data_IF_983052009643
#
_entry.id   IF_983052009643
#
_cell.length_a   1.000
_cell.length_b   1.000
_cell.length_c   1.000
_cell.angle_alpha   90.00
_cell.angle_beta   90.00
_cell.angle_gamma   90.00
#
_symmetry.space_group_name_H-M   'P 1'
#
loop_
_entity.id
_entity.type
_entity.pdbx_description
1 polymer ?
#
# COMPACT_ATOMS: atom_id res chain seq x y z
N UNK A 1 -4.56 17.05 19.81
CA UNK A 1 -4.40 16.93 21.52
C UNK A 1 -4.44 18.18 22.21
N UNK A 2 -4.75 18.04 23.11
CA UNK A 2 -4.06 19.76 23.91
C UNK A 2 -2.69 19.54 23.96
N UNK A 3 -2.12 20.68 24.32
CA UNK A 3 -1.04 21.09 24.01
C UNK A 3 -0.11 20.35 24.84
N UNK A 4 -0.60 20.34 25.92
CA UNK A 4 0.20 19.66 27.45
C UNK A 4 0.18 18.22 26.94
N UNK A 5 -0.77 17.36 25.79
CA UNK A 5 -0.88 15.84 25.98
C UNK A 5 -0.17 15.87 24.72
N UNK A 6 0.25 16.69 23.88
CA UNK A 6 1.12 17.05 22.88
C UNK A 6 2.71 17.26 23.23
N UNK A 7 2.81 17.76 23.91
CA UNK A 7 4.47 17.95 24.61
C UNK A 7 4.78 16.79 25.65
N UNK A 8 4.08 16.15 26.29
CA UNK A 8 4.34 14.79 27.16
C UNK A 8 4.25 13.64 25.72
N UNK A 9 4.06 13.33 24.61
CA UNK A 9 3.66 12.81 23.70
C UNK A 9 5.41 12.92 23.02
N UNK A 10 5.76 13.75 23.17
CA UNK A 10 7.40 14.60 22.73
C UNK A 10 8.15 13.57 23.03
N UNK A 11 7.89 14.36 24.71
CA UNK A 11 9.15 13.56 26.04
C UNK A 11 8.97 12.72 26.16
N UNK A 12 8.07 11.95 25.90
CA UNK A 12 7.99 9.79 25.77
C UNK A 12 8.74 9.75 24.59
N UNK A 13 9.30 10.34 23.31
CA UNK A 13 9.25 9.71 22.26
C UNK A 13 10.71 10.10 21.75
N UNK A 14 11.00 11.77 22.40
CA UNK A 14 12.48 11.84 22.23
C UNK A 14 13.46 11.87 23.55
N UNK A 15 13.37 10.47 24.21
CA UNK A 15 14.20 10.85 25.42
C UNK A 15 15.40 10.61 25.33
N UNK A 16 15.86 11.76 26.34
CA UNK A 16 17.25 12.63 26.26
C UNK A 16 17.41 13.61 25.62
N UNK A 17 16.59 14.31 24.71
CA UNK A 17 16.99 15.69 24.41
C UNK A 17 17.01 17.02 25.62
N UNK A 18 18.31 17.74 25.60
CA UNK A 18 18.12 18.87 26.59
C UNK A 18 17.25 20.23 25.86
N UNK A 19 16.15 19.84 25.01
CA UNK A 19 15.13 20.70 24.76
C UNK A 19 14.24 21.66 25.11
N UNK A 20 14.59 23.01 25.00
CA UNK A 20 13.63 24.01 26.12
C UNK A 20 12.09 23.67 25.52
N UNK A 21 11.14 23.56 26.71
CA UNK A 21 9.93 23.18 26.89
C UNK A 21 9.04 24.09 26.10
N UNK A 22 9.31 25.06 25.56
CA UNK A 22 9.17 25.90 24.92
C UNK A 22 9.37 25.82 23.41
N UNK A 23 10.40 24.93 22.88
CA UNK A 23 10.88 24.64 21.90
C UNK A 23 9.68 23.65 21.48
N UNK A 24 9.31 22.75 22.83
CA UNK A 24 8.64 21.80 22.54
C UNK A 24 6.90 22.45 22.06
N UNK A 25 7.07 23.12 22.97
CA UNK A 25 5.19 23.44 22.77
C UNK A 25 5.20 24.72 21.23
N UNK A 26 6.26 25.00 20.92
CA UNK A 26 6.07 25.88 19.85
C UNK A 26 6.07 24.27 18.67
N UNK A 27 6.76 23.66 18.49
CA UNK A 27 7.05 22.38 17.69
C UNK A 27 5.42 21.62 17.93
N UNK A 28 4.77 21.37 18.97
CA UNK A 28 3.25 20.96 18.98
C UNK A 28 1.94 21.60 18.29
N UNK A 29 2.34 23.49 18.81
CA UNK A 29 1.86 24.03 18.15
C UNK A 29 2.05 24.00 16.40
N UNK A 30 2.85 23.89 15.86
CA UNK A 30 3.26 23.99 14.27
C UNK A 30 2.74 22.65 13.79
N UNK A 31 2.80 21.49 14.54
CA UNK A 31 2.30 20.50 14.14
C UNK A 31 0.59 19.82 14.47
N UNK A 32 0.06 20.89 15.16
CA UNK A 32 -1.53 21.17 15.41
C UNK A 32 -1.90 20.23 16.38
N UNK A 33 -0.92 19.79 17.22
CA UNK A 33 -0.98 18.35 18.29
C UNK A 33 -1.71 17.37 17.73
N UNK A 34 -1.20 17.05 16.46
CA UNK A 34 -1.71 15.55 15.38
C UNK A 34 -1.00 14.52 15.93
N UNK A 35 -1.21 13.33 16.31
CA UNK A 35 -0.45 12.46 17.37
C UNK A 35 0.89 12.02 15.91
N UNK A 36 0.21 11.68 15.11
CA UNK A 36 0.88 11.25 13.65
C UNK A 36 2.10 12.11 13.36
N UNK A 37 1.84 13.02 13.23
CA UNK A 37 2.87 14.08 12.82
C UNK A 37 3.80 14.51 13.90
N UNK A 38 3.63 14.31 15.70
CA UNK A 38 4.27 14.41 16.24
C UNK A 38 5.38 13.04 16.31
N UNK A 39 4.58 11.83 15.96
CA UNK A 39 5.16 10.45 15.74
C UNK A 39 6.08 10.79 15.06
N UNK A 40 6.15 11.13 13.83
CA UNK A 40 7.22 11.31 12.69
C UNK A 40 8.27 12.39 12.59
N UNK A 41 8.07 13.71 13.10
CA UNK A 41 8.78 14.45 14.06
C UNK A 41 10.02 14.23 15.36
N UNK A 42 9.06 13.27 16.43
CA UNK A 42 10.00 12.46 17.06
C UNK A 42 10.86 11.56 16.87
N UNK A 43 10.40 10.42 15.73
CA UNK A 43 11.08 9.72 15.22
C UNK A 43 12.50 10.61 14.45
N UNK A 44 12.29 11.71 13.53
CA UNK A 44 13.21 11.85 12.64
C UNK A 44 14.46 12.47 13.54
N UNK A 45 13.97 13.20 14.76
CA UNK A 45 14.60 14.12 15.44
C UNK A 45 15.76 13.14 16.43
N UNK A 46 15.11 11.98 16.63
CA UNK A 46 16.10 11.12 17.23
C UNK A 46 16.59 10.15 16.73
N UNK A 47 16.42 9.89 15.41
CA UNK A 47 17.30 9.23 14.62
C UNK A 47 18.55 9.91 14.28
N UNK A 48 18.52 11.70 14.78
CA UNK A 48 20.03 12.36 14.09
C UNK A 48 20.16 12.49 15.39
N UNK A 49 21.64 12.71 15.78
CA UNK A 49 21.64 13.03 16.54
C UNK A 49 22.82 14.73 17.15
N UNK A 50 22.38 15.18 15.27
CA UNK A 50 22.60 16.53 15.17
C UNK A 50 21.51 17.26 15.13
N UNK A 51 20.22 16.70 15.11
CA UNK A 51 18.95 17.78 15.08
C UNK A 51 18.96 17.78 15.98
N UNK A 52 18.27 19.25 16.74
CA UNK A 52 17.59 19.30 18.20
C UNK A 52 16.11 19.85 17.84
N UNK A 53 15.20 20.20 18.58
CA UNK A 53 13.46 20.31 18.04
C UNK A 53 13.54 22.05 17.30
N UNK A 54 14.78 22.64 17.52
CA UNK A 54 14.21 24.02 17.37
C UNK A 54 14.75 23.72 15.72
N UNK A 55 15.48 23.25 15.49
CA UNK A 55 16.65 22.97 14.19
C UNK A 55 15.69 22.06 13.40
N UNK A 56 14.43 20.88 13.65
CA UNK A 56 13.48 20.21 13.44
C UNK A 56 12.17 21.23 12.33
N UNK A 57 11.51 22.31 13.38
CA UNK A 57 11.02 23.34 13.69
C UNK A 57 11.55 24.24 12.51
N UNK A 58 12.14 24.43 11.76
CA UNK A 58 13.25 25.92 10.79
C UNK A 58 12.52 24.58 9.53
N UNK A 59 13.21 23.25 9.77
CA UNK A 59 13.16 22.48 8.55
C UNK A 59 11.82 22.22 8.08
N UNK A 60 10.81 22.42 9.19
CA UNK A 60 9.19 22.06 8.86
C UNK A 60 8.62 23.62 8.16
N UNK A 61 8.74 24.53 8.60
CA UNK A 61 8.45 25.89 8.59
C UNK A 61 8.91 25.74 6.81
N UNK A 62 10.59 26.00 6.44
CA UNK A 62 10.84 25.67 5.43
C UNK A 62 9.74 24.68 4.18
N UNK A 63 9.82 23.70 4.52
CA UNK A 63 9.13 22.26 3.98
C UNK A 63 7.75 23.04 3.30
N UNK A 64 6.93 23.48 4.75
CA UNK A 64 5.98 24.06 4.28
C UNK A 64 5.32 25.53 3.26
N UNK A 65 6.35 26.23 3.51
CA UNK A 65 6.55 27.51 2.61
C UNK A 65 6.93 26.89 0.55
N UNK A 66 7.57 25.88 0.74
CA UNK A 66 8.21 24.94 -0.43
C UNK A 66 6.64 24.62 -0.91
N UNK A 67 5.86 24.11 -0.39
CA UNK A 67 4.63 23.18 -0.20
C UNK A 67 3.46 23.98 -0.68
N UNK A 68 3.29 25.37 -0.45
CA UNK A 68 2.33 26.12 -0.30
C UNK A 68 0.98 26.22 -1.74
N UNK A 69 2.16 25.97 -2.69
CA UNK A 69 1.63 25.77 -3.99
C UNK A 69 1.34 24.43 -4.28
N UNK A 70 1.36 23.29 -3.58
CA UNK A 70 1.30 22.08 -3.90
C UNK A 70 0.08 21.59 -2.94
N UNK A 71 -0.58 22.87 -2.34
CA UNK A 71 -1.34 22.07 -1.48
C UNK A 71 -2.72 23.24 -1.83
N UNK A 72 -2.43 23.74 -2.67
CA UNK A 72 -3.55 24.42 -2.87
C UNK A 72 -4.33 24.03 -4.70
N UNK A 73 -3.82 23.41 -5.09
CA UNK A 73 -4.18 22.24 -6.44
C UNK A 73 -5.57 21.86 -6.03
N UNK A 74 -6.93 21.80 -6.50
CA UNK A 74 -8.23 21.16 -6.66
C UNK A 74 -8.48 19.66 -6.42
N UNK A 75 -6.79 18.96 -6.68
CA UNK A 75 -6.72 17.23 -6.78
C UNK A 75 -7.12 16.89 -5.59
N UNK A 76 -7.18 17.37 -4.20
CA UNK A 76 -7.52 16.67 -3.02
C UNK A 76 -9.25 16.97 -2.24
N UNK A 77 -9.95 17.61 -3.71
CA UNK A 77 -11.07 17.74 -3.33
C UNK A 77 -12.03 16.60 -2.58
N UNK A 78 -11.45 15.55 -2.89
CA UNK A 78 -12.38 13.75 -2.31
C UNK A 78 -11.91 13.74 -1.10
N UNK A 79 -10.67 14.33 -0.24
CA UNK A 79 -10.76 13.87 0.97
C UNK A 79 -10.97 14.92 2.06
N UNK A 80 -12.10 15.60 1.46
CA UNK A 80 -13.18 16.68 2.43
C UNK A 80 -13.34 16.28 3.65
N UNK A 81 -12.42 16.78 4.82
CA UNK A 81 -12.96 17.88 5.86
C UNK A 81 -12.43 18.53 6.60
N UNK A 82 -10.96 18.21 6.57
CA UNK A 82 -9.75 19.01 7.69
C UNK A 82 -8.58 19.33 6.63
N UNK A 83 -7.95 20.69 6.42
CA UNK A 83 -7.35 20.77 5.46
C UNK A 83 -6.00 21.16 6.07
N UNK A 84 -6.49 21.08 7.48
CA UNK A 84 -5.20 21.64 8.50
C UNK A 84 -4.40 20.17 8.95
N UNK A 85 -5.35 19.38 9.35
CA UNK A 85 -4.62 17.97 9.99
C UNK A 85 -3.84 17.11 8.66
N UNK A 86 -3.83 17.48 7.51
CA UNK A 86 -3.16 16.47 6.44
C UNK A 86 -1.83 17.39 6.27
N UNK A 87 -1.89 18.75 6.59
CA UNK A 87 -0.45 19.31 6.28
C UNK A 87 0.58 19.38 7.11
N UNK A 88 0.20 19.09 8.37
CA UNK A 88 1.68 18.51 9.25
C UNK A 88 1.69 16.90 8.95
N UNK A 89 0.97 16.73 8.88
CA UNK A 89 0.90 14.95 8.74
C UNK A 89 1.92 14.76 7.24
N UNK A 90 1.47 15.25 6.75
CA UNK A 90 2.26 14.99 5.14
C UNK A 90 3.85 16.06 4.87
N UNK A 91 4.01 17.01 5.42
CA UNK A 91 5.20 17.80 5.59
C UNK A 91 5.95 17.14 6.26
N UNK A 92 5.90 16.39 7.53
CA UNK A 92 6.55 15.73 8.61
C UNK A 92 7.11 14.35 8.04
N UNK A 93 6.05 13.60 7.01
CA UNK A 93 6.10 12.42 6.55
C UNK A 93 7.39 12.70 5.18
N UNK A 94 7.15 13.97 4.35
CA UNK A 94 8.08 13.96 3.50
C UNK A 94 9.16 14.51 3.95
N UNK A 95 9.74 15.39 5.09
CA UNK A 95 11.21 15.72 5.66
C UNK A 95 11.67 13.79 6.07
N UNK A 96 10.91 13.46 6.48
CA UNK A 96 11.39 12.03 6.54
C UNK A 96 11.67 10.82 5.46
N UNK A 97 10.63 11.35 4.57
CA UNK A 97 11.01 10.29 3.23
C UNK A 97 12.13 10.63 2.52
N UNK A 98 12.16 12.31 2.15
CA UNK A 98 13.34 12.67 1.72
C UNK A 98 14.72 12.36 2.03
N UNK A 99 14.92 12.25 3.57
CA UNK A 99 15.89 12.16 4.18
C UNK A 99 15.88 10.18 4.14
N UNK A 100 14.96 9.61 4.26
CA UNK A 100 15.40 8.05 3.99
C UNK A 100 15.67 8.25 2.20
N UNK A 101 15.00 8.08 1.30
CA UNK A 101 15.22 8.61 0.24
C UNK A 101 17.07 8.40 -0.32
N UNK A 102 17.55 9.31 0.89
CA UNK A 102 18.77 9.97 0.63
C UNK A 102 20.39 9.03 1.41
N UNK A 103 19.28 8.61 1.95
CA UNK A 103 20.14 7.44 2.85
C UNK A 103 20.15 6.03 2.16
N UNK A 104 18.60 5.84 1.83
CA UNK A 104 18.83 4.13 1.91
C UNK A 104 17.60 4.19 0.95
N UNK A 105 18.17 4.12 -0.53
CA UNK A 105 17.75 3.96 -1.40
C UNK A 105 15.84 2.45 -1.38
N UNK A 106 16.87 1.52 -0.85
CA UNK A 106 15.91 0.15 -0.66
C UNK A 106 14.57 0.45 0.42
N UNK A 107 14.86 1.24 1.19
CA UNK A 107 13.61 1.86 2.08
C UNK A 107 12.39 2.57 1.14
N UNK A 108 13.08 3.63 0.48
CA UNK A 108 12.22 4.79 0.06
C UNK A 108 11.46 3.23 -1.23
N UNK A 109 12.07 2.78 -1.75
CA UNK A 109 11.56 1.91 -2.87
C UNK A 109 10.70 0.44 -2.00
N UNK A 110 10.78 0.15 -1.21
CA UNK A 110 9.77 -0.66 -0.22
C UNK A 110 8.63 0.09 0.21
N UNK A 111 8.74 1.21 0.25
CA UNK A 111 7.56 2.00 1.04
C UNK A 111 6.70 2.46 0.14
N UNK A 112 7.18 2.24 -1.39
CA UNK A 112 6.52 2.81 -2.63
C UNK A 112 5.82 1.41 -3.16
N UNK A 113 6.49 0.22 -3.02
CA UNK A 113 6.09 -1.07 -3.39
C UNK A 113 4.89 -1.54 -2.12
N UNK A 114 5.40 -1.27 -0.84
CA UNK A 114 3.99 -1.56 0.39
C UNK A 114 2.84 -0.58 -0.16
N UNK A 115 2.75 0.71 -0.40
CA UNK A 115 1.52 1.21 -0.72
C UNK A 115 1.04 0.87 -2.25
N UNK A 116 1.39 0.07 -2.69
CA UNK A 116 0.53 -0.41 -3.52
C UNK A 116 -0.81 -1.29 -3.62
N UNK A 117 -0.08 -2.30 -1.80
CA UNK A 117 -1.18 -3.12 -1.40
C UNK A 117 -2.34 -2.30 -0.19
N UNK A 118 -2.90 -3.29 0.41
CA UNK A 118 -4.01 -2.53 1.33
C UNK A 118 -3.21 -2.46 2.24
N UNK A 119 -3.62 -0.90 3.15
CA UNK A 119 -2.50 -0.58 4.24
C UNK A 119 -2.70 -1.28 5.34
N UNK A 120 -2.99 -2.71 5.38
CA UNK A 120 -3.48 -3.28 6.70
C UNK A 120 -2.87 -4.72 6.53
N UNK A 121 -2.36 -5.27 7.43
CA UNK A 121 -2.10 -6.66 7.34
C UNK A 121 -0.72 -7.06 6.26
N UNK A 122 -0.41 -6.15 5.48
CA UNK A 122 0.47 -6.84 4.74
C UNK A 122 1.59 -7.76 5.20
N UNK A 123 1.65 -8.87 4.57
CA UNK A 123 2.74 -9.93 5.32
C UNK A 123 4.02 -9.99 4.44
N UNK A 124 4.87 -10.24 5.00
CA UNK A 124 6.14 -9.91 4.95
C UNK A 124 6.30 -10.63 3.47
N UNK A 125 6.03 -11.68 3.54
CA UNK A 125 6.23 -12.53 1.49
C UNK A 125 5.73 -11.52 0.71
N UNK A 126 5.07 -10.63 0.82
CA UNK A 126 4.72 -9.17 0.02
C UNK A 126 5.97 -8.93 -0.48
N UNK A 127 6.66 -8.12 0.75
CA UNK A 127 8.22 -7.06 0.88
C UNK A 127 8.94 -7.93 0.20
N UNK A 128 9.33 -9.02 0.78
CA UNK A 128 10.68 -9.58 0.14
C UNK A 128 11.46 -9.09 -0.76
N UNK A 129 10.43 -9.52 -2.18
CA UNK A 129 11.05 -8.49 -3.54
C UNK A 129 12.42 -8.61 -4.15
N UNK A 130 12.90 -10.09 -3.53
CA UNK A 130 14.09 -10.43 -4.20
C UNK A 130 15.72 -9.63 -3.13
N UNK A 131 15.23 -9.13 -1.82
CA UNK A 131 15.87 -8.78 -0.79
C UNK A 131 16.39 -10.16 0.38
N UNK A 132 17.47 -10.27 0.32
CA UNK A 132 17.84 -11.12 1.66
C UNK A 132 17.10 -10.64 3.17
N UNK A 133 17.13 -11.55 3.82
CA UNK A 133 16.50 -11.21 5.09
C UNK A 133 17.17 -10.47 5.83
N UNK A 134 18.56 -10.05 5.83
CA UNK A 134 19.26 -9.01 6.53
C UNK A 134 19.15 -7.88 5.51
N UNK A 135 19.14 -7.10 4.75
CA UNK A 135 18.70 -6.23 3.82
C UNK A 135 17.26 -5.82 4.00
N UNK A 136 16.16 -6.62 4.03
CA UNK A 136 14.83 -6.64 4.34
C UNK A 136 14.81 -6.33 5.98
N UNK A 137 15.37 -6.47 7.00
CA UNK A 137 15.37 -6.27 8.26
C UNK A 137 15.82 -5.16 8.50
N UNK A 138 17.06 -4.69 7.73
CA UNK A 138 17.57 -3.34 8.17
C UNK A 138 16.84 -2.31 7.27
N UNK A 139 15.66 -2.50 6.42
CA UNK A 139 14.95 -1.86 5.45
C UNK A 139 13.76 -1.38 6.01
N UNK A 140 12.92 -2.21 6.95
CA UNK A 140 11.88 -2.37 7.89
C UNK A 140 12.27 -1.87 8.91
N UNK A 141 13.10 -2.05 9.40
CA UNK A 141 13.57 -1.40 10.33
C UNK A 141 13.70 0.06 10.51
N UNK A 142 14.00 0.43 9.50
CA UNK A 142 14.45 2.03 9.10
C UNK A 142 13.12 2.59 9.01
N UNK A 143 12.19 1.89 8.03
CA UNK A 143 10.67 2.34 8.08
C UNK A 143 9.78 2.51 8.99
N UNK A 144 9.81 1.27 9.87
CA UNK A 144 9.39 1.47 11.72
C UNK A 144 10.01 2.76 12.52
N UNK A 145 11.36 2.94 12.18
CA UNK A 145 11.91 3.94 13.10
C UNK A 145 11.54 5.39 13.20
N UNK A 146 11.62 5.47 11.81
CA UNK A 146 10.67 6.69 11.15
C UNK A 146 9.12 6.44 11.54
N UNK A 147 8.55 5.46 11.98
CA UNK A 147 7.21 5.54 12.41
C UNK A 147 5.94 5.76 10.99
N UNK A 148 6.51 5.54 9.52
CA UNK A 148 5.76 5.07 8.53
C UNK A 148 5.32 3.91 8.53
N UNK A 149 6.17 2.66 9.05
CA UNK A 149 4.87 1.95 8.84
C UNK A 149 5.08 1.07 10.41
N UNK A 150 4.37 0.61 10.81
CA UNK A 150 3.98 -0.52 11.97
C UNK A 150 4.24 -2.50 12.13
N UNK A 151 4.72 -2.60 12.68
CA UNK A 151 4.72 -4.17 12.58
C UNK A 151 3.49 -4.53 13.68
N UNK A 152 2.63 -5.87 13.23
CA UNK A 152 1.91 -6.48 14.12
C UNK A 152 2.19 -6.88 14.98
N UNK A 153 1.08 -7.58 15.96
CA UNK A 153 2.14 -8.86 17.04
C UNK A 153 2.19 -10.28 16.30
N UNK A 154 3.42 -11.05 16.89
CA UNK A 154 4.20 -11.95 15.59
C UNK A 154 4.94 -11.37 14.71
N UNK A 155 5.36 -10.41 13.90
CA UNK A 155 6.22 -9.84 13.01
C UNK A 155 5.93 -9.89 11.70
N UNK A 156 5.00 -10.71 11.41
CA UNK A 156 4.93 -11.60 10.08
C UNK A 156 3.79 -10.41 8.95
N UNK A 157 3.85 -9.59 9.83
CA UNK A 157 2.29 -8.20 8.84
C UNK A 157 2.71 -7.13 9.12
N UNK A 158 2.51 -6.12 8.15
CA UNK A 158 2.89 -4.83 8.47
C UNK A 158 1.59 -3.92 8.02
N UNK A 159 1.46 -2.70 9.02
CA UNK A 159 0.72 -1.61 8.65
C UNK A 159 1.44 -0.30 8.12
N UNK A 160 0.31 0.58 7.30
CA UNK A 160 0.70 1.74 7.25
C UNK A 160 -0.49 2.71 7.79
N UNK A 161 -0.14 3.91 7.93
CA UNK A 161 -1.91 4.90 8.25
C UNK A 161 -2.09 5.38 6.34
N UNK A 162 -2.92 5.61 6.41
CA UNK A 162 -3.64 5.98 5.41
C UNK A 162 -2.87 7.11 4.82
N UNK A 163 -2.73 8.39 5.58
CA UNK A 163 -2.01 9.39 5.08
C UNK A 163 -0.45 9.18 4.27
N UNK A 164 0.37 8.17 5.02
CA UNK A 164 1.46 7.47 4.64
C UNK A 164 1.02 7.26 3.07
N UNK A 165 0.24 5.91 2.71
CA UNK A 165 0.26 5.74 2.07
C UNK A 165 -0.14 6.50 0.91
N UNK A 166 -1.06 7.39 0.90
CA UNK A 166 -1.33 8.31 0.13
C UNK A 166 -0.13 9.59 -0.37
N UNK A 167 0.73 9.82 0.62
CA UNK A 167 1.61 10.94 0.50
C UNK A 167 2.64 10.09 -0.36
N UNK A 168 2.77 8.62 -0.32
CA UNK A 168 3.75 7.98 -0.95
C UNK A 168 2.94 7.98 -2.52
N UNK A 169 2.07 7.06 -2.72
CA UNK A 169 1.64 7.50 -3.75
C UNK A 169 1.52 8.78 -4.69
N UNK A 170 1.01 9.66 -4.24
CA UNK A 170 1.43 11.01 -4.67
C UNK A 170 3.24 11.40 -4.59
N UNK A 171 3.68 10.92 -4.40
CA UNK A 171 5.40 11.35 -4.77
C UNK A 171 5.63 10.18 -6.17
N UNK A 172 4.79 8.83 -5.58
CA UNK A 172 5.32 8.03 -6.94
C UNK A 172 4.56 8.30 -8.33
N UNK A 173 3.16 9.14 -8.38
CA UNK A 173 2.96 10.30 -9.31
C UNK A 173 3.66 10.77 -9.82
N UNK A 174 4.12 12.22 -9.39
CA UNK A 174 4.91 12.94 -9.70
C UNK A 174 6.77 12.73 -10.08
N UNK A 175 6.87 11.81 -9.44
CA UNK A 175 7.93 11.16 -10.21
C UNK A 175 7.70 10.23 -11.69
N UNK A 176 6.39 9.79 -11.17
CA UNK A 176 6.26 9.47 -13.14
C UNK A 176 6.73 8.10 -12.93
N UNK A 177 7.02 7.27 -11.44
CA UNK A 177 6.90 5.57 -11.57
C UNK A 177 5.49 5.11 -10.85
N UNK A 178 4.50 5.72 -11.21
CA UNK A 178 3.36 4.90 -10.75
C UNK A 178 2.84 3.74 -11.42
N UNK A 179 3.19 3.23 -13.22
CA UNK A 179 3.30 2.22 -13.55
C UNK A 179 4.10 1.09 -13.48
N UNK A 180 5.63 1.82 -12.99
CA UNK A 180 6.36 0.51 -12.54
C UNK A 180 5.97 -0.26 -11.14
N UNK A 181 5.81 0.63 -10.27
CA UNK A 181 5.11 0.31 -8.75
C UNK A 181 3.94 -0.86 -8.85
N UNK A 182 3.00 -0.10 -9.98
CA UNK A 182 2.23 -1.05 -10.17
C UNK A 182 2.21 -2.21 -10.58
N UNK A 183 3.19 -2.17 -11.83
CA UNK A 183 3.58 -3.51 -12.14
C UNK A 183 4.29 -4.27 -11.51
N UNK A 184 5.30 -4.16 -10.25
CA UNK A 184 5.97 -4.69 -9.51
C UNK A 184 4.65 -5.20 -8.73
N UNK A 185 3.83 -4.91 -7.96
CA UNK A 185 2.98 -5.41 -7.06
C UNK A 185 1.95 -6.42 -7.76
N UNK A 186 1.93 -5.70 -8.96
CA UNK A 186 1.16 -7.22 -9.56
C UNK A 186 1.95 -8.28 -10.44
N UNK A 187 2.92 -8.43 -10.19
CA UNK A 187 4.14 -9.89 -10.50
C UNK A 187 4.56 -9.72 -8.72
N UNK A 188 4.47 -9.66 -7.76
CA UNK A 188 4.34 -10.07 -6.54
C UNK A 188 3.03 -10.90 -6.00
N UNK A 189 2.15 -10.19 -6.76
CA UNK A 189 1.09 -10.73 -6.10
C UNK A 189 0.81 -12.05 -7.08
N UNK A 190 0.78 -11.70 -8.33
CA UNK A 190 0.71 -12.94 -9.25
C UNK A 190 1.62 -14.36 -9.01
N UNK A 191 3.00 -13.88 -8.35
CA UNK A 191 3.88 -15.05 -7.93
C UNK A 191 3.08 -15.47 -6.62
N UNK A 192 2.27 -14.70 -6.08
CA UNK A 192 2.43 -15.51 -4.47
C UNK A 192 0.82 -15.71 -3.89
N UNK A 193 0.16 -15.23 -5.02
CA UNK A 193 -1.60 -15.94 -4.77
C UNK A 193 -1.59 -16.96 -4.92
N UNK A 194 -2.72 -17.99 -4.08
CA UNK A 194 -2.36 -19.15 -4.34
C UNK A 194 -3.66 -19.77 -5.63
N UNK A 195 -3.50 -20.85 -5.62
CA UNK A 195 -4.14 -22.17 -6.67
C UNK A 195 -5.59 -21.25 -5.90
N UNK A 196 -5.84 -21.56 -4.68
CA UNK A 196 -7.40 -21.14 -4.17
C UNK A 196 -8.37 -22.43 -3.90
N UNK A 197 -7.15 -23.98 -3.87
CA UNK A 197 -7.77 -24.50 -3.50
C UNK A 197 -7.96 -24.67 -1.71
N UNK A 198 -8.98 -25.82 -1.07
CA UNK A 198 -8.80 -25.41 0.39
C UNK A 198 -8.02 -25.47 0.93
N UNK A 199 -6.74 -26.57 1.13
CA UNK A 199 -5.62 -26.57 1.86
C UNK A 199 -4.38 -25.19 1.79
N UNK A 200 -5.06 -23.80 0.96
CA UNK A 200 -4.37 -22.58 0.57
C UNK A 200 -5.59 -21.75 0.76
N UNK A 201 -6.51 -21.88 1.53
CA UNK A 201 -7.68 -20.74 1.75
C UNK A 201 -7.03 -19.76 2.44
N UNK A 202 -6.07 -20.30 3.36
CA UNK A 202 -5.58 -19.20 5.18
C UNK A 202 -4.80 -18.14 4.40
N UNK A 203 -4.04 -18.61 3.08
CA UNK A 203 -3.54 -18.01 2.53
C UNK A 203 -4.36 -17.02 1.49
N UNK A 204 -4.85 -17.63 1.40
CA UNK A 204 -6.07 -16.64 -0.35
C UNK A 204 -6.77 -15.88 0.63
N UNK A 205 -7.33 -15.83 1.97
CA UNK A 205 -7.63 -14.86 2.72
C UNK A 205 -6.28 -13.60 3.32
N UNK A 206 -5.50 -13.99 3.38
CA UNK A 206 -4.66 -13.18 3.71
C UNK A 206 -3.90 -12.14 2.91
N UNK A 207 -3.97 -12.82 1.62
CA UNK A 207 -3.92 -11.98 0.38
C UNK A 207 -5.05 -10.96 -0.31
N UNK A 208 -6.19 -11.26 0.12
CA UNK A 208 -7.49 -11.23 -0.84
C UNK A 208 -7.41 -9.72 -0.31
N UNK A 209 -7.04 -8.67 0.74
CA UNK A 209 -7.37 -7.34 0.55
C UNK A 209 -6.49 -6.80 -0.99
N UNK A 210 -5.17 -7.17 -0.79
CA UNK A 210 -4.06 -6.60 -1.62
C UNK A 210 -4.48 -7.35 -2.68
N UNK A 211 -4.86 -8.65 -3.10
CA UNK A 211 -5.02 -8.75 -4.37
C UNK A 211 -6.39 -7.73 -4.65
N UNK A 212 -7.41 -7.26 -4.33
CA UNK A 212 -8.12 -6.00 -4.53
C UNK A 212 -8.04 -4.87 -5.30
N UNK A 213 -7.14 -4.63 -4.04
CA UNK A 213 -6.16 -3.52 -4.37
C UNK A 213 -5.28 -2.99 -5.90
N UNK A 214 -5.24 -4.53 -6.52
CA UNK A 214 -4.19 -4.60 -7.87
C UNK A 214 -5.18 -4.63 -8.77
N UNK A 215 -6.08 -5.16 -8.93
CA UNK A 215 -7.47 -5.70 -9.68
C UNK A 215 -8.10 -4.15 -9.93
N UNK A 216 -7.57 -3.36 -8.98
CA UNK A 216 -8.75 -1.98 -9.33
C UNK A 216 -7.51 -1.29 -10.32
N UNK A 217 -6.35 -1.72 -10.56
CA UNK A 217 -5.42 -0.56 -11.01
C UNK A 217 -5.61 -0.65 -12.64
N UNK A 218 -5.54 0.48 -13.04
CA UNK A 218 -5.73 0.88 -14.60
C UNK A 218 -4.52 0.57 -15.29
N UNK A 219 -4.00 -0.77 -15.91
CA UNK A 219 -2.92 -0.92 -16.50
C UNK A 219 -2.83 -1.16 -17.96
N UNK A 220 -2.22 -0.99 -19.23
CA UNK A 220 -1.96 -0.79 -20.66
C UNK A 220 -1.10 -1.90 -21.10
N UNK A 221 -0.13 -2.53 -19.25
CA UNK A 221 1.04 -3.57 -20.58
C UNK A 221 0.29 -4.57 -20.50
N UNK A 222 0.61 -5.75 -21.71
CA UNK A 222 0.06 -6.86 -21.91
C UNK A 222 1.31 -7.92 -20.80
N UNK A 223 1.84 -7.57 -19.94
CA UNK A 223 2.40 -8.62 -18.74
C UNK A 223 1.37 -8.56 -17.39
N UNK A 224 1.31 -7.45 -17.09
CA UNK A 224 0.13 -6.93 -16.20
C UNK A 224 -1.18 -7.07 -16.36
N UNK A 225 -1.83 -7.30 -17.32
CA UNK A 225 -2.92 -7.05 -17.98
C UNK A 225 -3.21 -9.26 -17.57
N UNK A 226 -2.33 -9.66 -18.21
CA UNK A 226 -2.54 -11.27 -18.16
C UNK A 226 -2.33 -11.85 -16.58
N UNK A 227 -0.64 -10.63 -15.63
CA UNK A 227 -1.06 -11.20 -14.86
C UNK A 227 -2.47 -10.63 -13.81
N UNK A 228 -3.28 -9.71 -14.27
CA UNK A 228 -4.01 -9.65 -13.08
C UNK A 228 -5.30 -10.56 -13.81
N UNK A 229 -5.17 -11.14 -15.37
CA UNK A 229 -6.37 -12.09 -15.22
C UNK A 229 -5.90 -13.23 -14.86
N UNK A 230 -4.28 -13.92 -14.87
CA UNK A 230 -4.39 -14.95 -13.65
C UNK A 230 -4.89 -15.14 -11.82
N UNK A 231 -4.49 -13.66 -12.05
CA UNK A 231 -5.03 -13.70 -10.53
C UNK A 231 -6.66 -13.65 -9.90
N UNK A 232 -7.31 -13.15 -11.06
CA UNK A 232 -8.69 -12.88 -11.46
C UNK A 232 -9.31 -14.60 -11.26
N UNK A 233 -8.68 -15.67 -12.51
CA UNK A 233 -8.95 -16.94 -12.20
C UNK A 233 -8.61 -17.97 -10.88
N UNK A 234 -7.47 -17.74 -10.50
CA UNK A 234 -7.31 -18.13 -8.87
C UNK A 234 -8.47 -17.75 -8.36
N UNK A 235 -8.14 -16.12 -8.08
CA UNK A 235 -9.38 -15.68 -7.14
C UNK A 235 -11.24 -16.16 -7.45
N UNK A 236 -11.56 -16.16 -8.76
CA UNK A 236 -12.57 -16.91 -9.57
C UNK A 236 -12.90 -18.55 -8.77
N UNK A 237 -12.29 -19.28 -8.71
CA UNK A 237 -11.64 -19.99 -7.97
C UNK A 237 -11.93 -20.74 -6.72
N UNK A 238 -11.36 -19.81 -5.80
CA UNK A 238 -11.49 -19.18 -4.44
C UNK A 238 -12.80 -19.06 -4.26
N UNK A 239 -13.89 -17.88 -4.60
CA UNK A 239 -14.88 -17.77 -4.44
C UNK A 239 -15.97 -18.62 -4.44
N UNK A 240 -15.61 -19.50 -5.95
CA UNK A 240 -16.53 -20.88 -5.94
C UNK A 240 -16.44 -21.76 -5.06
N UNK A 241 -15.10 -22.10 -4.58
CA UNK A 241 -15.21 -23.12 -3.20
C UNK A 241 -15.68 -22.52 -2.18
N UNK A 242 -15.78 -21.40 -1.89
CA UNK A 242 -16.34 -20.26 -0.70
C UNK A 242 -17.55 -20.35 -1.01
N UNK A 243 -18.59 -20.83 -2.02
CA UNK A 243 -19.86 -20.26 -2.25
C UNK A 243 -20.29 -19.06 -2.67
N UNK A 244 -19.02 -18.35 -3.23
CA UNK A 244 -19.74 -16.92 -3.51
C UNK A 244 -19.58 -16.81 -4.98
N UNK A 245 -20.60 -17.27 -5.72
CA UNK A 245 -20.68 -16.96 -7.08
C UNK A 245 -20.95 -15.84 -7.11
N UNK A 246 -21.41 -14.59 -6.65
CA UNK A 246 -21.93 -13.46 -7.36
C UNK A 246 -20.68 -12.83 -7.45
N UNK A 247 -19.21 -12.76 -6.42
CA UNK A 247 -18.13 -12.11 -6.41
C UNK A 247 -17.10 -13.35 -7.46
N UNK A 248 -17.62 -14.37 -7.93
CA UNK A 248 -16.20 -15.21 -8.77
C UNK A 248 -17.08 -14.93 -10.71
N UNK A 249 -18.16 -14.55 -10.81
CA UNK A 249 -18.23 -13.76 -12.38
C UNK A 249 -17.68 -12.92 -12.50
N UNK A 250 -17.63 -11.99 -12.29
CA UNK A 250 -17.84 -11.03 -12.73
C UNK A 250 -16.05 -10.90 -13.11
N UNK A 251 -14.92 -11.26 -12.01
CA UNK A 251 -13.54 -11.23 -12.36
C UNK A 251 -13.25 -12.68 -12.89
N UNK A 252 -14.27 -13.74 -13.37
CA UNK A 252 -13.82 -14.70 -14.44
C UNK A 252 -14.38 -13.72 -15.87
N UNK A 253 -14.85 -13.17 -15.93
CA UNK A 253 -15.08 -12.85 -16.73
C UNK A 253 -14.42 -11.77 -17.27
N UNK A 254 -14.01 -10.66 -16.46
CA UNK A 254 -12.97 -9.67 -16.82
C UNK A 254 -11.57 -10.60 -17.67
N UNK A 255 -11.41 -11.47 -16.67
CA UNK A 255 -9.73 -12.29 -17.22
C UNK A 255 -10.08 -13.52 -18.45
N UNK A 256 -11.44 -13.44 -18.99
CA UNK A 256 -11.85 -14.15 -20.22
C UNK A 256 -11.51 -13.21 -21.36
N UNK A 257 -12.40 -12.04 -20.97
CA UNK A 257 -11.70 -11.42 -22.22
C UNK A 257 -10.62 -10.39 -22.41
N UNK A 258 -9.51 -10.42 -21.11
CA UNK A 258 -8.40 -10.69 -21.84
C UNK A 258 -8.02 -11.45 -22.18
N UNK A 259 -7.85 -12.39 -22.01
CA UNK A 259 -7.09 -13.50 -22.32
C UNK A 259 -7.68 -14.07 -23.71
N UNK A 260 -8.92 -13.70 -24.01
CA UNK A 260 -9.20 -13.56 -25.20
C UNK A 260 -8.83 -13.08 -26.44
N UNK A 261 -8.31 -11.77 -25.77
CA UNK A 261 -8.10 -11.02 -26.80
C UNK A 261 -6.54 -10.55 -26.79
N UNK A 262 -5.78 -11.07 -26.09
CA UNK A 262 -3.97 -10.82 -25.80
C UNK A 262 -3.88 -12.47 -26.12
N UNK A 263 -4.08 -13.82 -25.94
CA UNK A 263 -4.10 -14.81 -26.05
C UNK A 263 -4.43 -15.67 -27.14
N UNK A 264 -5.63 -15.47 -27.46
CA UNK A 264 -6.83 -16.14 -28.16
C UNK A 264 -7.65 -16.88 -27.42
N UNK A 265 -8.76 -17.33 -28.11
CA UNK A 265 -9.65 -18.22 -27.40
C UNK A 265 -9.46 -19.33 -27.21
N UNK A 266 -8.16 -20.54 -27.95
CA UNK A 266 -7.76 -21.59 -28.06
C UNK A 266 -7.20 -21.84 -26.93
N UNK A 267 -5.94 -20.23 -26.44
CA UNK A 267 -4.83 -21.15 -25.26
C UNK A 267 -5.58 -21.14 -23.97
N UNK A 268 -4.52 -22.45 -23.57
CA UNK A 268 -5.16 -22.80 -22.54
C UNK A 268 -5.72 -22.38 -20.96
N UNK A 269 -4.77 -21.12 -21.06
CA UNK A 269 -5.04 -20.16 -20.08
C UNK A 269 -7.08 -19.39 -20.38
N UNK A 270 -7.00 -19.36 -21.49
CA UNK A 270 -8.11 -18.50 -21.77
C UNK A 270 -9.61 -20.05 -21.09
N UNK A 271 -9.13 -21.37 -21.97
CA UNK A 271 -9.97 -22.20 -21.83
C UNK A 271 -9.95 -22.62 -20.16
N UNK A 272 -8.99 -22.43 -19.27
CA UNK A 272 -9.28 -22.80 -17.87
C UNK A 272 -9.97 -21.75 -17.59
N UNK A 273 -9.83 -20.57 -17.79
CA UNK A 273 -11.04 -19.46 -17.06
C UNK A 273 -12.45 -19.51 -17.65
N UNK A 274 -12.83 -20.19 -19.08
CA UNK A 274 -14.17 -20.40 -19.51
C UNK A 274 -14.37 -21.65 -18.55
N UNK A 275 -13.57 -22.73 -19.05
CA UNK A 275 -14.18 -23.86 -17.97
C UNK A 275 -15.07 -23.66 -16.50
N UNK A 276 -14.05 -22.33 -15.29
CA UNK A 276 -14.16 -22.18 -14.11
C UNK A 276 -15.86 -21.07 -14.19
N UNK A 277 -15.85 -20.63 -15.45
CA UNK A 277 -16.59 -19.58 -15.40
C UNK A 277 -18.37 -20.60 -16.00
N UNK A 278 -18.00 -21.60 -16.39
CA UNK A 278 -18.99 -22.85 -16.24
C UNK A 278 -19.63 -22.88 -15.44
N UNK A 279 -18.83 -23.72 -14.43
CA UNK A 279 -18.86 -23.49 -13.05
C UNK A 279 -19.62 -23.42 -12.46
N UNK A 280 -19.50 -21.84 -12.35
CA UNK A 280 -20.38 -20.95 -11.46
C UNK A 280 -22.13 -20.95 -12.37
N UNK A 281 -21.70 -21.11 -13.68
CA UNK A 281 -23.07 -20.00 -14.26
C UNK A 281 -23.81 -21.61 -13.54
N UNK A 282 -22.85 -23.39 -13.72
CA UNK A 282 -24.08 -24.53 -13.24
C UNK A 282 -24.43 -24.72 -12.14
N UNK A 283 -23.68 -23.81 -11.24
CA UNK A 283 -23.83 -23.57 -9.79
C UNK A 283 -24.93 -22.43 -9.25
N UNK A 284 -24.67 -21.73 -10.39
CA UNK A 284 -26.50 -20.08 -10.58
C UNK A 284 -27.49 -21.25 -11.18
N UNK A 285 -27.32 -22.45 -11.45
CA UNK A 285 -28.74 -23.13 -12.07
C UNK A 285 -28.80 -22.21 -13.69
N UNK A 286 -28.05 -21.86 -14.27
CA UNK A 286 -28.12 -21.28 -15.63
C UNK A 286 -27.27 -22.30 -16.54
N UNK A 287 -28.15 -23.50 -16.59
CA UNK A 287 -27.59 -24.41 -17.58
C UNK A 287 -27.09 -24.66 -18.68
N UNK A 288 -28.05 -23.56 -19.88
CA UNK A 288 -27.73 -23.19 -21.65
C UNK A 288 -26.49 -22.68 -21.29
N UNK A 289 -26.30 -21.47 -20.26
CA UNK A 289 -25.35 -20.95 -20.53
C UNK A 289 -23.85 -21.49 -20.48
N UNK A 290 -24.16 -22.17 -19.23
CA UNK A 290 -22.82 -23.15 -19.02
C UNK A 290 -22.46 -23.82 -19.69
N UNK A 291 -23.35 -24.84 -20.15
CA UNK A 291 -23.33 -25.41 -21.97
C UNK A 291 -21.93 -24.69 -22.86
N UNK A 292 -22.99 -23.27 -23.27
CA UNK A 292 -22.24 -23.01 -24.22
C UNK A 292 -20.54 -22.55 -23.76
N UNK A 293 -20.54 -22.00 -22.39
CA UNK A 293 -19.04 -22.06 -21.64
C UNK A 293 -18.57 -23.60 -21.87
N UNK A 294 -18.98 -24.42 -21.58
CA UNK A 294 -18.24 -25.65 -21.69
C UNK A 294 -18.00 -26.52 -23.20
N UNK A 295 -19.01 -25.78 -24.03
CA UNK A 295 -18.23 -26.25 -25.77
C UNK A 295 -17.15 -25.70 -25.98
N UNK A 296 -16.39 -24.25 -25.31
CA UNK A 296 -15.44 -23.77 -26.10
C UNK A 296 -14.58 -23.66 -24.87
N UNK A 297 -14.24 -24.14 -24.14
CA UNK A 297 -13.53 -25.08 -23.16
C UNK A 297 -12.76 -25.97 -23.34
#
# INVERSE_FOLDING_TARGET
MGEVDSVELFKTKILGDKSSESDLKELAQALEGIPLAITHAAAYIRSRPRVTVSTYLRLFRESEVNQASLLTNNEMKDLRRDHSIRHAVITTWQISFDQIQRTKTEAADLLALMSMFDRQGIPERLLLNNMDQLQFEDTIALLISFSLVREQVGGSTFEMHRLVQLSTRKWIERNRQLERWRSEAIKVITRLFPSGQYQTWSDCQILLPHAREIISFKVTNLQDLLGLASVNTKLGWFYILKGNLIMAEPILQEAIVVREKELGVNHPDTLTSVSILASVLQSQGRYEEAESMNRRA
#
